data_IF_381057112685
#
_entry.id   IF_381057112685
#
_cell.length_a   1.000
_cell.length_b   1.000
_cell.length_c   1.000
_cell.angle_alpha   90.00
_cell.angle_beta   90.00
_cell.angle_gamma   90.00
#
_symmetry.space_group_name_H-M   'P 1'
#
loop_
_entity.id
_entity.type
_entity.pdbx_description
1 polymer ?
#
# COMPACT_ATOMS: atom_id res chain seq x y z
N UNK A 1 -28.74 6.92 74.94
CA UNK A 1 -28.08 7.37 73.61
C UNK A 1 -28.45 6.26 72.61
N UNK A 2 -28.98 6.54 71.32
CA UNK A 2 -29.15 5.58 70.74
C UNK A 2 -28.46 4.61 69.79
N UNK A 3 -28.49 3.60 69.38
CA UNK A 3 -28.07 2.94 67.87
C UNK A 3 -28.38 1.78 67.66
N UNK A 4 -28.92 1.13 66.58
CA UNK A 4 -29.22 0.44 66.29
C UNK A 4 -28.74 -1.31 65.85
N UNK A 5 -28.97 -2.46 65.42
CA UNK A 5 -28.14 -3.52 65.23
C UNK A 5 -28.00 -3.38 63.27
N UNK A 6 -26.90 -3.80 63.03
CA UNK A 6 -26.25 -4.12 61.67
C UNK A 6 -25.18 -5.36 62.01
N UNK A 7 -25.10 -5.76 60.71
CA UNK A 7 -25.86 -6.80 59.78
C UNK A 7 -24.84 -7.97 59.71
N UNK A 8 -25.29 -9.26 58.82
CA UNK A 8 -25.21 -10.23 58.68
C UNK A 8 -23.99 -10.47 57.53
N UNK A 9 -22.67 -10.59 57.80
CA UNK A 9 -21.58 -10.78 56.63
C UNK A 9 -22.19 -12.49 55.82
N UNK A 10 -22.68 -12.50 54.98
CA UNK A 10 -22.54 -13.19 54.35
C UNK A 10 -20.67 -13.03 53.56
N UNK A 11 -19.31 -13.48 53.62
CA UNK A 11 -18.50 -13.53 52.72
C UNK A 11 -18.94 -14.05 51.16
N UNK A 12 -19.62 -12.82 50.83
CA UNK A 12 -19.28 -13.64 49.05
C UNK A 12 -17.44 -14.12 48.58
N UNK A 13 -17.68 -14.94 48.04
CA UNK A 13 -16.41 -15.71 46.91
C UNK A 13 -16.17 -14.20 46.30
N UNK A 14 -14.58 -14.08 46.28
CA UNK A 14 -14.16 -13.79 45.64
C UNK A 14 -13.45 -14.28 44.55
N UNK A 15 -14.78 -14.13 43.26
CA UNK A 15 -14.35 -14.26 41.89
C UNK A 15 -13.20 -13.41 41.59
N UNK A 16 -12.11 -14.36 41.26
CA UNK A 16 -10.73 -13.54 40.85
C UNK A 16 -9.40 -14.52 40.46
N UNK A 17 -10.45 -15.45 39.76
CA UNK A 17 -9.93 -16.34 38.54
C UNK A 17 -10.66 -16.17 37.03
N UNK A 18 -10.31 -14.83 36.11
CA UNK A 18 -10.55 -14.57 34.63
C UNK A 18 -10.45 -15.96 34.38
N UNK A 19 -10.76 -17.27 34.07
CA UNK A 19 -10.90 -18.36 33.42
C UNK A 19 -10.45 -17.96 32.03
N UNK A 20 -8.86 -18.00 31.47
CA UNK A 20 -8.72 -17.62 30.41
C UNK A 20 -9.15 -19.15 29.67
N UNK A 21 -10.72 -19.08 28.71
CA UNK A 21 -11.04 -20.04 28.12
C UNK A 21 -10.20 -20.38 26.90
N UNK A 22 -9.80 -21.03 26.76
CA UNK A 22 -8.49 -21.57 25.81
C UNK A 22 -9.09 -21.72 24.31
N UNK A 23 -8.64 -21.22 23.40
CA UNK A 23 -9.02 -20.78 22.01
C UNK A 23 -9.37 -22.28 21.52
N UNK A 24 -8.52 -23.43 21.38
CA UNK A 24 -9.51 -24.66 21.05
C UNK A 24 -9.53 -25.35 22.86
N UNK A 25 -10.80 -26.06 22.99
CA UNK A 25 -11.30 -26.64 24.00
C UNK A 25 -10.34 -27.93 24.15
N UNK A 26 -9.07 -28.06 24.92
CA UNK A 26 -8.61 -29.34 25.56
C UNK A 26 -7.00 -28.92 24.46
N UNK A 27 -6.81 -27.73 23.65
CA UNK A 27 -5.49 -27.12 23.18
C UNK A 27 -4.96 -26.51 24.20
N UNK A 28 -3.70 -26.57 24.24
CA UNK A 28 -2.79 -25.33 24.46
C UNK A 28 -3.02 -24.16 23.88
N UNK A 29 -3.31 -22.70 24.17
CA UNK A 29 -3.22 -21.87 23.54
C UNK A 29 -1.82 -21.77 22.36
N UNK A 30 -0.92 -22.22 22.63
CA UNK A 30 0.58 -21.93 21.50
C UNK A 30 0.65 -23.23 20.72
N UNK A 31 -0.34 -24.35 21.16
CA UNK A 31 -0.67 -24.99 19.89
C UNK A 31 -1.99 -24.68 18.88
N UNK A 32 -2.69 -23.93 19.74
CA UNK A 32 -4.10 -23.62 18.93
C UNK A 32 -3.62 -22.54 18.35
N UNK A 33 -2.66 -21.63 18.64
CA UNK A 33 -2.03 -20.78 17.89
C UNK A 33 -1.69 -21.19 16.59
N UNK A 34 -0.65 -21.98 16.50
CA UNK A 34 -0.20 -22.95 15.59
C UNK A 34 -0.70 -23.23 14.64
N UNK A 35 -2.35 -24.29 15.04
CA UNK A 35 -2.73 -24.35 14.11
C UNK A 35 -3.60 -23.41 13.34
N UNK A 36 -3.91 -22.77 14.14
CA UNK A 36 -4.94 -21.81 13.39
C UNK A 36 -4.46 -20.91 12.43
N UNK A 37 -3.26 -20.36 12.78
CA UNK A 37 -2.25 -19.42 12.21
C UNK A 37 -1.81 -19.78 10.70
N UNK A 38 -2.02 -21.72 10.78
CA UNK A 38 -1.63 -21.82 9.06
C UNK A 38 -2.66 -22.21 8.12
N UNK A 39 -3.51 -21.60 8.62
CA UNK A 39 -4.97 -21.37 8.17
C UNK A 39 -5.02 -20.17 6.94
N UNK A 40 -5.57 -20.66 5.44
CA UNK A 40 -5.16 -19.30 4.83
C UNK A 40 -5.76 -18.22 4.42
N UNK A 41 -5.49 -17.33 4.60
CA UNK A 41 -6.08 -16.02 4.89
C UNK A 41 -7.68 -16.02 3.71
N UNK A 42 -7.97 -16.60 2.87
CA UNK A 42 -9.02 -16.41 1.93
C UNK A 42 -10.14 -17.13 3.17
N UNK A 43 -9.89 -17.65 4.24
CA UNK A 43 -10.75 -18.22 5.23
C UNK A 43 -10.67 -17.63 6.74
N UNK A 44 -10.27 -16.62 6.78
CA UNK A 44 -9.79 -15.92 7.85
C UNK A 44 -11.21 -15.18 8.51
N UNK A 45 -11.99 -14.71 7.09
CA UNK A 45 -13.40 -14.28 7.55
C UNK A 45 -14.60 -15.17 8.25
N UNK A 46 -14.59 -16.63 7.62
CA UNK A 46 -15.05 -17.75 8.58
C UNK A 46 -14.05 -18.08 9.70
N UNK A 47 -12.99 -17.65 9.94
CA UNK A 47 -12.01 -18.43 11.71
C UNK A 47 -12.97 -17.03 11.94
N UNK A 48 -12.97 -15.77 12.15
CA UNK A 48 -13.51 -14.77 13.05
C UNK A 48 -14.86 -14.64 13.20
N UNK A 49 -15.84 -15.74 12.39
CA UNK A 49 -17.46 -15.92 13.14
C UNK A 49 -17.25 -17.37 13.93
N UNK A 50 -16.21 -17.92 13.95
CA UNK A 50 -16.40 -18.83 15.05
C UNK A 50 -16.22 -18.56 16.84
N UNK A 51 -16.02 -17.75 17.12
CA UNK A 51 -16.01 -17.18 18.28
C UNK A 51 -15.51 -15.59 18.51
N UNK A 52 -15.83 -14.95 19.36
CA UNK A 52 -15.18 -13.50 19.58
C UNK A 52 -13.63 -13.93 19.87
N UNK A 53 -12.95 -14.77 20.70
CA UNK A 53 -11.57 -14.98 21.03
C UNK A 53 -11.18 -15.24 19.62
N UNK A 54 -11.62 -16.29 18.92
CA UNK A 54 -10.97 -16.31 17.17
C UNK A 54 -11.12 -15.05 16.53
N UNK A 55 -12.12 -14.38 16.37
CA UNK A 55 -12.03 -12.67 15.75
C UNK A 55 -10.53 -12.12 16.60
N UNK A 56 -10.82 -11.60 17.66
CA UNK A 56 -9.94 -10.76 18.71
C UNK A 56 -8.19 -11.62 18.20
N UNK A 57 -7.91 -12.73 18.25
CA UNK A 57 -7.27 -13.57 17.95
C UNK A 57 -6.83 -13.14 16.52
N UNK A 58 -7.33 -13.34 15.34
CA UNK A 58 -7.15 -12.47 13.95
C UNK A 58 -6.86 -11.64 13.77
N UNK A 59 -7.62 -10.55 14.31
CA UNK A 59 -7.40 -9.37 14.48
C UNK A 59 -5.97 -8.55 14.90
N UNK A 60 -5.42 -9.23 15.76
CA UNK A 60 -4.37 -8.60 16.66
C UNK A 60 -3.04 -8.59 16.18
N UNK A 61 -2.65 -7.92 16.44
CA UNK A 61 -1.04 -7.38 15.99
C UNK A 61 -0.24 -9.08 16.27
N UNK A 62 -0.44 -9.62 17.48
CA UNK A 62 0.06 -11.29 17.98
C UNK A 62 0.19 -12.23 16.48
N UNK A 63 -1.29 -12.25 15.65
CA UNK A 63 -1.57 -13.14 14.87
C UNK A 63 -0.71 -12.85 13.82
N UNK A 64 -0.79 -11.51 13.19
CA UNK A 64 0.00 -10.78 12.25
C UNK A 64 1.71 -11.19 12.44
N UNK A 65 2.06 -10.97 13.44
CA UNK A 65 3.33 -10.69 14.11
C UNK A 65 4.08 -12.97 13.93
N UNK A 66 3.23 -13.27 14.23
CA UNK A 66 3.48 -14.55 14.26
C UNK A 66 3.31 -15.45 12.84
N UNK A 67 2.20 -14.74 12.14
CA UNK A 67 2.40 -15.31 10.80
C UNK A 67 3.43 -14.91 9.90
N UNK A 68 4.06 -13.61 10.46
CA UNK A 68 5.25 -13.03 9.62
C UNK A 68 6.52 -13.76 10.02
N UNK A 69 6.81 -13.85 11.29
CA UNK A 69 7.98 -14.58 11.56
C UNK A 69 8.10 -16.22 11.08
N UNK A 70 7.02 -16.58 10.92
CA UNK A 70 6.70 -18.31 10.68
C UNK A 70 6.59 -18.48 8.87
N UNK A 71 6.85 -17.33 8.24
CA UNK A 71 6.45 -17.47 6.83
C UNK A 71 5.45 -18.06 6.50
N UNK A 72 4.49 -17.53 7.06
CA UNK A 72 2.76 -18.19 6.86
C UNK A 72 2.67 -16.35 6.12
N UNK A 73 2.80 -15.41 5.26
CA UNK A 73 2.43 -14.04 5.53
C UNK A 73 1.67 -14.75 4.13
N UNK A 74 0.23 -14.09 4.01
CA UNK A 74 -0.56 -14.49 2.40
C UNK A 74 -0.28 -13.10 1.82
N UNK A 75 0.42 -12.78 0.80
CA UNK A 75 0.55 -11.22 -0.02
C UNK A 75 -1.00 -11.06 -0.57
N UNK A 76 -1.90 -9.91 -0.43
CA UNK A 76 -2.50 -9.87 -1.41
C UNK A 76 -2.66 -8.44 -1.97
N UNK A 77 -2.94 -8.27 -3.36
CA UNK A 77 -3.18 -6.82 -4.29
C UNK A 77 -4.17 -6.35 -3.86
N UNK A 78 -4.38 -4.87 -3.34
CA UNK A 78 -5.34 -3.78 -3.34
C UNK A 78 -4.70 -2.72 -4.76
N UNK A 79 -6.16 -2.59 -5.11
CA UNK A 79 -6.04 -1.58 -6.39
C UNK A 79 -6.88 0.13 -6.33
N UNK A 80 -6.63 1.09 -6.35
CA UNK A 80 -7.33 1.87 -6.10
C UNK A 80 -7.49 2.46 -8.01
N UNK A 81 -8.99 2.45 -7.96
CA UNK A 81 -9.45 2.61 -9.39
C UNK A 81 -10.48 3.59 -9.47
N UNK A 82 -10.23 4.17 -10.57
CA UNK A 82 -11.39 5.75 -10.82
C UNK A 82 -11.95 5.09 -11.95
N UNK A 83 -13.51 5.46 -11.62
CA UNK A 83 -14.89 4.93 -12.36
C UNK A 83 -14.87 6.47 -13.27
N UNK A 84 -14.67 6.13 -14.58
CA UNK A 84 -14.97 7.11 -15.56
C UNK A 84 -15.99 8.01 -16.21
N UNK A 85 -17.20 7.24 -15.83
CA UNK A 85 -18.88 7.23 -15.69
C UNK A 85 -18.61 8.76 -14.60
N UNK A 86 -18.35 7.97 -13.49
CA UNK A 86 -18.93 8.84 -12.29
C UNK A 86 -18.38 9.79 -11.68
N UNK A 87 -16.93 9.69 -12.13
CA UNK A 87 -15.48 10.42 -11.52
C UNK A 87 -15.03 9.54 -10.43
N UNK A 88 -15.81 8.84 -9.55
CA UNK A 88 -15.70 7.89 -8.33
C UNK A 88 -14.81 7.22 -8.25
N UNK A 89 -13.77 7.08 -6.90
CA UNK A 89 -12.87 5.87 -6.80
C UNK A 89 -13.74 4.83 -5.57
N UNK A 90 -12.88 3.34 -6.42
CA UNK A 90 -12.98 2.31 -5.54
C UNK A 90 -11.85 1.80 -5.38
N UNK A 91 -12.05 0.49 -4.53
CA UNK A 91 -10.51 -0.22 -4.13
C UNK A 91 -11.31 -1.46 -4.06
N UNK A 92 -10.41 -2.26 -4.74
CA UNK A 92 -10.61 -3.41 -4.81
C UNK A 92 -9.17 -4.40 -4.78
N UNK A 93 -9.53 -5.46 -3.79
CA UNK A 93 -8.29 -6.21 -3.56
C UNK A 93 -8.56 -7.86 -4.53
N UNK A 94 -7.50 -8.48 -4.61
CA UNK A 94 -7.07 -9.87 -5.63
C UNK A 94 -6.42 -10.44 -4.94
N UNK A 95 -6.74 -11.77 -4.00
CA UNK A 95 -5.96 -13.09 -4.18
C UNK A 95 -5.12 -13.60 -4.93
N UNK A 96 -3.64 -13.35 -5.25
CA UNK A 96 -2.97 -13.50 -5.97
C UNK A 96 -2.83 -15.29 -6.16
N UNK A 97 -3.25 -15.95 -5.33
CA UNK A 97 -3.16 -17.39 -4.89
C UNK A 97 -4.23 -18.42 -5.17
N UNK A 98 -5.46 -17.91 -5.45
CA UNK A 98 -6.52 -18.37 -6.06
C UNK A 98 -7.09 -19.26 -7.44
N UNK A 99 -6.98 -20.14 -7.34
CA UNK A 99 -6.69 -21.00 -8.06
C UNK A 99 -8.12 -20.83 -9.40
N UNK A 100 -9.12 -20.74 -8.92
CA UNK A 100 -10.55 -19.91 -9.58
C UNK A 100 -10.24 -18.64 -10.23
N UNK A 101 -9.72 -18.23 -11.24
CA UNK A 101 -9.50 -16.87 -11.83
C UNK A 101 -9.21 -16.11 -10.92
N UNK A 102 -8.62 -15.34 -10.12
CA UNK A 102 -8.28 -14.17 -9.31
C UNK A 102 -9.19 -13.11 -9.97
N UNK A 103 -10.19 -13.42 -9.04
CA UNK A 103 -11.41 -12.39 -9.54
C UNK A 103 -11.52 -11.05 -8.74
N UNK A 104 -10.96 -9.94 -8.92
CA UNK A 104 -11.15 -8.85 -7.67
C UNK A 104 -12.53 -8.58 -7.20
N UNK A 105 -12.19 -7.99 -5.63
CA UNK A 105 -13.32 -7.69 -4.95
C UNK A 105 -13.28 -6.93 -5.11
N UNK A 106 -14.29 -5.84 -4.76
CA UNK A 106 -14.73 -4.36 -4.26
C UNK A 106 -14.56 -4.28 -2.87
N UNK A 107 -13.79 -3.44 -2.34
CA UNK A 107 -14.21 -3.62 -0.84
C UNK A 107 -14.99 -2.05 -0.73
N UNK A 108 -15.81 -2.22 -0.07
CA UNK A 108 -16.93 -1.42 0.27
C UNK A 108 -16.45 -0.07 1.81
N UNK A 109 -17.22 0.68 1.88
CA UNK A 109 -17.03 1.57 3.12
C UNK A 109 -15.86 2.21 2.81
N UNK A 110 -15.17 3.07 1.52
CA UNK A 110 -14.33 4.24 1.38
C UNK A 110 -15.57 5.33 1.79
N UNK A 111 -14.54 6.11 2.49
CA UNK A 111 -15.37 7.12 3.36
C UNK A 111 -15.90 8.23 2.50
N UNK A 112 -17.04 8.58 2.35
CA UNK A 112 -17.93 9.34 0.98
C UNK A 112 -16.73 10.75 0.45
N UNK A 113 -16.41 11.14 1.40
CA UNK A 113 -15.26 12.44 1.33
C UNK A 113 -14.18 12.18 0.47
N UNK A 114 -14.02 10.89 0.20
CA UNK A 114 -12.90 10.73 -0.58
C UNK A 114 -12.84 10.11 -2.18
N UNK A 115 -14.50 9.97 -2.29
CA UNK A 115 -15.16 9.23 -3.58
C UNK A 115 -14.64 9.84 -4.62
N UNK A 116 -14.68 11.71 -4.61
CA UNK A 116 -14.47 12.68 -5.99
C UNK A 116 -12.72 12.76 -5.71
N UNK A 117 -12.07 12.53 -4.74
CA UNK A 117 -10.76 13.60 -4.65
C UNK A 117 -10.03 12.94 -5.49
N UNK A 118 -9.19 13.62 -6.20
CA UNK A 118 -7.87 13.53 -7.35
C UNK A 118 -6.94 13.80 -6.45
N UNK A 119 -5.83 13.31 -6.78
CA UNK A 119 -4.27 13.52 -5.95
C UNK A 119 -3.98 13.03 -4.79
N UNK A 120 -4.40 11.81 -4.46
CA UNK A 120 -4.38 10.84 -3.24
C UNK A 120 -3.67 10.25 -3.40
N UNK A 121 -2.68 9.82 -1.98
CA UNK A 121 -1.57 9.08 -2.21
C UNK A 121 -2.42 7.80 -1.75
N UNK A 122 -2.01 6.55 -1.85
CA UNK A 122 -2.58 5.21 -1.39
C UNK A 122 -1.15 4.45 -0.98
N UNK A 123 -0.59 4.17 0.47
CA UNK A 123 0.39 3.56 0.65
C UNK A 123 -0.17 2.56 1.59
N UNK A 124 0.69 1.72 2.22
CA UNK A 124 1.11 0.66 3.26
C UNK A 124 2.08 0.53 4.06
N UNK A 125 1.26 0.62 5.70
CA UNK A 125 1.78 -0.11 6.80
C UNK A 125 1.82 -1.17 7.68
N UNK A 126 2.18 -2.25 7.47
CA UNK A 126 1.88 -3.77 8.08
C UNK A 126 0.57 -4.27 7.41
N UNK A 127 -0.41 -4.49 8.30
CA UNK A 127 -1.99 -4.87 7.70
C UNK A 127 -2.89 -3.78 7.66
N UNK A 128 -2.56 -2.34 7.28
CA UNK A 128 -3.46 -1.05 6.95
C UNK A 128 -2.59 -0.68 5.92
N UNK A 129 -3.73 -0.18 4.71
CA UNK A 129 -3.98 0.80 4.03
C UNK A 129 -4.14 2.23 4.23
N UNK A 130 -3.59 2.69 3.69
CA UNK A 130 -3.62 4.33 4.25
C UNK A 130 -4.54 4.91 2.88
N UNK A 131 -5.12 6.12 2.64
CA UNK A 131 -5.39 6.78 1.93
C UNK A 131 -5.59 8.29 2.64
N UNK A 132 -4.31 9.22 1.85
CA UNK A 132 -4.11 10.32 2.34
C UNK A 132 -4.53 11.17 1.20
N UNK A 133 -4.48 12.59 1.96
CA UNK A 133 -5.12 14.54 1.28
C UNK A 133 -5.66 14.00 -0.17
N UNK A 134 -5.43 14.46 -1.14
CA UNK A 134 -6.06 14.36 -2.18
C UNK A 134 -6.83 16.16 -2.15
N UNK A 135 -7.67 16.10 -3.58
CA UNK A 135 -8.46 17.77 -3.70
C UNK A 135 -9.88 17.57 -4.55
N UNK A 136 -10.67 17.61 -4.26
CA UNK A 136 -12.17 17.60 -5.04
C UNK A 136 -11.89 18.94 -6.19
N UNK A 137 -10.74 19.92 -6.52
CA UNK A 137 -10.91 20.96 -6.90
C UNK A 137 -9.36 21.38 -7.15
N UNK A 138 -8.93 21.89 -7.73
CA UNK A 138 -7.63 22.73 -8.09
C UNK A 138 -7.77 24.29 -6.36
N UNK A 139 -6.86 23.83 -5.53
CA UNK A 139 -7.25 24.93 -4.14
C UNK A 139 -7.93 23.80 -3.33
N UNK A 140 -7.99 22.77 -3.45
CA UNK A 140 -8.86 22.10 -2.25
C UNK A 140 -7.81 21.31 -1.23
N UNK A 141 -6.74 20.99 -1.48
CA UNK A 141 -6.08 20.46 -0.74
C UNK A 141 -6.57 19.81 0.73
N UNK A 142 -6.22 18.29 1.08
CA UNK A 142 -6.69 18.17 2.48
C UNK A 142 -5.36 17.43 2.83
N UNK A 143 -5.33 17.42 4.29
CA UNK A 143 -4.85 16.73 5.00
C UNK A 143 -5.36 15.47 5.84
N UNK A 144 -6.57 15.57 5.30
CA UNK A 144 -7.21 13.96 6.01
C UNK A 144 -6.65 12.68 5.75
N UNK A 145 -6.63 11.83 6.57
CA UNK A 145 -5.93 10.96 6.75
C UNK A 145 -6.88 9.71 6.81
N UNK A 146 -7.34 8.49 5.92
CA UNK A 146 -7.92 7.13 6.05
C UNK A 146 -7.24 6.22 6.49
N UNK A 147 -7.20 5.31 7.36
CA UNK A 147 -6.35 3.84 6.76
C UNK A 147 -8.10 2.63 6.68
N UNK A 148 -7.61 1.55 6.29
CA UNK A 148 -8.44 0.59 5.98
C UNK A 148 -7.64 -0.30 6.82
N UNK A 149 -8.03 -1.05 7.82
CA UNK A 149 -7.01 -2.31 8.38
C UNK A 149 -7.78 -3.40 7.94
N UNK A 150 -7.13 -4.00 7.44
CA UNK A 150 -7.04 -5.60 6.39
C UNK A 150 -7.44 -6.93 7.16
N UNK A 151 -7.30 -6.68 8.40
CA UNK A 151 -7.97 -7.90 9.52
C UNK A 151 -9.49 -7.60 9.85
N UNK A 152 -9.83 -6.32 9.96
CA UNK A 152 -11.02 -5.87 10.34
C UNK A 152 -12.18 -5.55 9.59
N UNK A 153 -11.21 -5.52 8.07
CA UNK A 153 -12.50 -5.14 7.14
C UNK A 153 -13.25 -4.09 6.89
N UNK A 154 -12.34 -2.88 7.65
CA UNK A 154 -13.31 -1.50 8.51
C UNK A 154 -11.38 -0.35 7.82
N UNK A 155 -12.52 0.62 7.25
CA UNK A 155 -12.32 2.27 7.55
C UNK A 155 -12.41 2.81 8.20
N UNK A 156 -11.24 4.02 8.77
CA UNK A 156 -11.09 4.51 10.32
C UNK A 156 -10.61 5.62 9.71
N UNK A 157 -10.42 7.13 10.42
CA UNK A 157 -10.17 7.95 10.83
C UNK A 157 -8.86 7.60 11.07
N UNK A 158 -7.59 8.26 10.33
CA UNK A 158 -5.92 8.01 11.09
C UNK A 158 -6.24 9.46 11.13
N UNK A 159 -4.26 10.44 12.48
CA UNK A 159 -3.78 11.27 12.52
C UNK A 159 -4.07 12.42 11.27
N UNK A 160 -4.40 13.42 11.32
CA UNK A 160 -4.22 14.20 9.32
C UNK A 160 -2.77 14.61 9.46
N UNK A 161 -2.42 14.77 8.95
CA UNK A 161 -1.02 15.22 8.28
C UNK A 161 -1.09 16.39 8.41
N UNK A 162 0.40 16.98 9.07
CA UNK A 162 0.34 18.46 9.28
C UNK A 162 0.41 19.41 7.96
N UNK A 163 0.49 18.81 6.94
CA UNK A 163 0.03 19.65 5.65
C UNK A 163 -0.82 18.92 4.51
N UNK A 164 -1.81 19.98 4.61
CA UNK A 164 -2.41 19.63 3.52
C UNK A 164 -1.94 19.21 1.79
N UNK A 165 -2.29 18.50 1.33
CA UNK A 165 -1.34 17.83 -0.16
C UNK A 165 -2.42 16.93 -0.73
N UNK A 166 -2.07 17.66 -2.14
CA UNK A 166 -2.46 16.79 -3.28
C UNK A 166 -1.64 16.70 -4.96
N UNK A 167 -1.59 15.86 -5.46
CA UNK A 167 -0.79 15.13 -6.44
C UNK A 167 0.96 15.47 -5.84
N UNK A 168 1.36 14.59 -4.61
CA UNK A 168 2.44 14.51 -3.95
C UNK A 168 3.02 13.26 -3.93
N UNK A 169 4.14 13.01 -3.61
CA UNK A 169 4.85 11.66 -3.38
C UNK A 169 4.58 11.24 -2.13
N UNK A 170 4.24 9.35 -2.04
CA UNK A 170 4.24 9.14 -1.12
C UNK A 170 4.79 7.32 -1.19
N UNK A 171 5.26 6.95 -0.26
CA UNK A 171 5.90 6.18 0.37
C UNK A 171 6.29 5.39 1.79
N UNK A 172 6.16 4.12 1.55
CA UNK A 172 6.17 3.69 2.96
C UNK A 172 8.29 2.62 3.24
N UNK A 173 8.77 3.78 4.03
CA UNK A 173 9.67 3.52 4.22
C UNK A 173 10.77 3.10 6.13
N UNK A 174 10.99 1.63 6.36
CA UNK A 174 11.25 1.96 8.19
C UNK A 174 9.56 1.44 8.76
N UNK A 175 8.77 1.35 7.96
CA UNK A 175 7.35 1.24 8.62
C UNK A 175 6.68 2.41 9.08
N UNK A 176 7.05 3.80 8.42
CA UNK A 176 6.87 5.29 8.15
C UNK A 176 6.43 5.77 7.35
N UNK A 177 5.10 6.10 6.70
CA UNK A 177 4.87 7.22 5.71
C UNK A 177 5.10 8.19 5.54
N UNK A 178 5.95 8.59 4.36
CA UNK A 178 6.88 9.76 3.99
C UNK A 178 5.49 10.57 2.84
N UNK A 179 5.13 11.54 3.71
CA UNK A 179 4.04 12.31 2.41
C UNK A 179 5.31 13.57 1.68
N UNK A 180 4.98 13.84 0.45
CA UNK A 180 6.39 14.28 -0.16
C UNK A 180 5.61 15.25 -1.14
N UNK A 181 5.77 16.52 -0.88
CA UNK A 181 5.80 18.04 -1.84
C UNK A 181 4.25 17.54 -2.43
N UNK A 182 3.89 18.12 -3.68
CA UNK A 182 2.60 18.08 -4.06
C UNK A 182 1.91 19.51 -3.57
N UNK A 183 0.95 20.25 -4.04
CA UNK A 183 0.09 21.11 -3.96
C UNK A 183 -0.83 21.35 -2.47
N UNK A 184 -1.03 22.25 -2.20
CA UNK A 184 -1.18 22.66 -0.49
C UNK A 184 -2.27 23.82 -1.04
N UNK A 185 -2.95 24.22 0.07
CA UNK A 185 -4.04 25.30 0.57
C UNK A 185 -3.40 26.52 0.78
N UNK A 186 -2.21 26.61 1.23
CA UNK A 186 -1.45 27.96 1.03
C UNK A 186 -0.40 27.60 0.39
N UNK A 187 0.14 28.14 -1.18
CA UNK A 187 1.35 28.00 -1.47
C UNK A 187 2.57 28.20 -1.13
N UNK A 188 2.79 27.95 -0.15
CA UNK A 188 4.03 27.96 1.33
C UNK A 188 4.58 26.74 1.52
N UNK A 189 5.04 26.19 0.81
CA UNK A 189 6.42 25.61 0.87
C UNK A 189 6.36 23.97 0.21
N UNK A 190 6.09 23.66 -1.37
CA UNK A 190 6.05 22.47 -1.83
C UNK A 190 7.40 22.10 -1.61
N UNK A 191 8.54 22.50 -1.07
CA UNK A 191 9.72 21.56 -0.46
C UNK A 191 9.31 20.96 0.74
N UNK A 192 8.37 20.85 0.89
CA UNK A 192 8.25 20.17 2.23
C UNK A 192 7.32 18.17 2.40
N UNK A 193 7.87 17.84 3.18
CA UNK A 193 7.21 16.17 3.67
C UNK A 193 7.36 16.58 4.83
N UNK A 194 5.68 15.49 5.19
CA UNK A 194 5.50 15.15 6.13
C UNK A 194 6.08 13.37 6.62
N UNK A 195 6.55 13.00 7.87
CA UNK A 195 6.50 11.69 8.31
C UNK A 195 5.52 11.41 9.39
N UNK A 196 4.91 10.12 8.98
CA UNK A 196 3.90 9.84 10.14
C UNK A 196 4.84 7.95 10.44
N UNK A 197 4.65 8.24 12.23
CA UNK A 197 4.82 6.94 12.67
C UNK A 197 3.88 6.39 13.36
N UNK A 198 3.68 5.36 13.06
CA UNK A 198 2.65 4.89 13.59
C UNK A 198 2.81 4.23 14.99
N UNK A 199 3.95 4.24 16.04
CA UNK A 199 4.44 3.86 17.05
C UNK A 199 4.01 5.17 18.00
N UNK A 200 4.02 6.23 17.62
CA UNK A 200 3.80 7.35 18.40
C UNK A 200 2.36 8.04 17.53
N UNK A 201 1.67 7.49 16.58
CA UNK A 201 0.48 8.19 16.12
C UNK A 201 0.23 9.28 15.76
N UNK A 202 1.38 10.50 15.16
CA UNK A 202 1.78 11.22 14.64
C UNK A 202 2.30 11.80 13.85
N UNK A 203 2.02 12.70 12.77
CA UNK A 203 2.88 13.33 12.06
C UNK A 203 4.21 14.84 12.43
N UNK A 204 5.11 14.16 11.37
CA UNK A 204 6.46 15.28 11.91
C UNK A 204 6.50 15.90 10.49
N UNK A 205 6.57 16.89 10.23
CA UNK A 205 6.64 17.96 9.34
C UNK A 205 8.09 18.41 9.09
N UNK A 206 8.84 18.72 7.54
CA UNK A 206 9.97 18.91 7.58
C UNK A 206 9.97 19.61 6.28
N UNK A 207 11.33 20.30 5.78
CA UNK A 207 11.25 20.90 4.92
C UNK A 207 13.11 21.11 4.02
N UNK A 208 12.81 20.67 2.43
CA UNK A 208 14.22 20.94 1.85
C UNK A 208 13.99 21.57 0.66
N UNK A 209 14.97 22.26 0.24
CA UNK A 209 15.02 23.27 -1.01
C UNK A 209 14.89 22.25 -2.05
N UNK A 210 15.16 21.11 -2.10
CA UNK A 210 16.00 19.78 -3.10
C UNK A 210 14.55 19.46 -3.59
N UNK A 211 13.17 19.16 -2.58
CA UNK A 211 12.35 18.82 -2.92
C UNK A 211 11.04 19.49 -4.48
N UNK A 212 10.85 19.06 -5.33
CA UNK A 212 10.31 20.15 -6.20
C UNK A 212 8.45 19.48 -6.49
N UNK A 213 8.06 20.47 -6.72
CA UNK A 213 6.34 20.43 -6.65
C UNK A 213 5.68 19.25 -7.45
N UNK A 214 5.95 19.22 -8.58
CA UNK A 214 5.35 18.22 -9.98
C UNK A 214 5.91 16.93 -10.05
N UNK A 215 5.85 15.83 -8.75
CA UNK A 215 6.58 14.62 -8.06
C UNK A 215 5.59 13.63 -9.06
N UNK A 216 6.16 13.14 -10.11
CA UNK A 216 5.23 12.18 -11.18
C UNK A 216 5.71 10.84 -9.88
N UNK A 217 6.28 10.35 -9.56
CA UNK A 217 6.30 8.79 -8.82
C UNK A 217 7.61 8.72 -7.86
N UNK A 218 7.49 8.27 -6.99
CA UNK A 218 8.46 8.20 -5.90
C UNK A 218 8.60 6.37 -5.18
N UNK A 219 9.93 6.07 -5.21
CA UNK A 219 10.11 4.57 -4.85
C UNK A 219 11.02 4.89 -3.55
N UNK A 220 11.28 3.30 -2.64
CA UNK A 220 12.22 3.18 -1.98
C UNK A 220 12.97 1.89 -2.41
N UNK A 221 14.41 2.58 -2.11
CA UNK A 221 15.37 1.32 -2.95
C UNK A 221 16.98 1.45 -2.07
N UNK A 222 17.14 0.34 -1.82
CA UNK A 222 18.34 0.38 -0.86
C UNK A 222 18.29 1.85 0.10
N UNK A 223 17.69 1.12 0.90
CA UNK A 223 17.25 1.75 2.24
C UNK A 223 16.72 3.76 1.82
N UNK A 224 16.90 4.44 0.89
CA UNK A 224 16.78 5.78 0.44
C UNK A 224 15.93 5.83 -0.12
N UNK A 225 15.07 7.12 -0.55
CA UNK A 225 13.85 7.69 -1.22
C UNK A 225 13.88 8.38 -2.68
N UNK A 226 13.32 8.00 -3.67
CA UNK A 226 13.64 8.61 -5.33
C UNK A 226 12.43 8.98 -5.29
N UNK A 227 12.92 10.44 -5.44
CA UNK A 227 11.29 11.09 -6.04
C UNK A 227 11.61 11.49 -7.19
N UNK A 228 10.52 11.26 -8.85
CA UNK A 228 10.76 12.06 -9.60
C UNK A 228 9.98 12.77 -9.75
N UNK A 229 10.71 14.12 -10.14
CA UNK A 229 10.23 15.11 -11.10
C UNK A 229 9.87 15.70 -12.05
N UNK A 230 8.56 15.93 -13.07
CA UNK A 230 9.07 16.90 -13.90
C UNK A 230 8.58 18.07 -14.35
N UNK A 231 9.82 19.03 -14.31
CA UNK A 231 9.51 20.21 -14.27
C UNK A 231 8.37 21.32 -15.83
N UNK A 232 8.33 21.85 -15.26
CA UNK A 232 7.12 23.02 -16.22
C UNK A 232 7.94 23.72 -17.18
N UNK A 233 9.24 23.72 -17.06
CA UNK A 233 10.32 24.53 -17.94
C UNK A 233 9.83 24.22 -19.78
N UNK A 234 10.85 24.93 -20.70
CA UNK A 234 10.65 24.37 -21.78
C UNK A 234 12.25 24.39 -22.63
N UNK A 235 12.66 23.08 -22.85
CA UNK A 235 12.05 22.19 -22.48
C UNK A 235 11.85 21.47 -21.44
N UNK A 236 11.00 20.59 -21.14
CA UNK A 236 10.55 19.79 -19.86
C UNK A 236 11.56 19.05 -19.54
N UNK A 237 12.35 19.31 -18.25
CA UNK A 237 13.42 18.18 -17.45
C UNK A 237 12.35 17.23 -16.50
N UNK A 238 13.24 16.22 -16.42
CA UNK A 238 13.36 15.28 -15.38
C UNK A 238 14.15 15.25 -14.49
N UNK A 239 13.70 15.19 -12.97
CA UNK A 239 14.87 15.38 -11.78
C UNK A 239 14.62 14.43 -11.31
N UNK A 240 15.77 13.70 -10.80
CA UNK A 240 15.46 12.87 -9.67
C UNK A 240 15.73 13.31 -8.33
N UNK A 241 15.36 13.47 -7.70
CA UNK A 241 15.51 13.43 -5.61
C UNK A 241 16.13 12.37 -4.96
N UNK A 242 16.77 12.27 -3.95
CA UNK A 242 17.15 11.39 -3.29
C UNK A 242 17.25 12.08 -1.95
N UNK A 243 16.31 11.03 -1.30
CA UNK A 243 15.94 11.52 0.19
C UNK A 243 17.61 10.32 1.17
N UNK A 244 18.53 10.84 1.38
CA UNK A 244 19.53 9.58 2.48
C UNK A 244 18.97 9.97 3.73
N UNK A 245 18.34 8.89 4.77
CA UNK A 245 18.25 8.97 5.94
C UNK A 245 19.47 9.28 6.67
N UNK A 246 20.59 8.60 6.51
CA UNK A 246 22.01 9.05 7.25
C UNK A 246 22.35 9.89 7.21
N UNK A 247 21.95 10.93 6.56
CA UNK A 247 21.96 12.41 6.18
C UNK A 247 21.40 13.32 6.65
N UNK A 248 20.05 12.68 6.68
CA UNK A 248 18.88 14.07 6.66
C UNK A 248 18.46 14.57 5.64
N UNK A 249 18.84 14.13 4.54
CA UNK A 249 18.96 15.44 3.75
C UNK A 249 18.27 14.41 1.70
N UNK A 250 17.65 15.68 1.25
CA UNK A 250 17.54 15.50 -0.02
C UNK A 250 18.79 16.00 -1.21
N UNK A 251 18.90 15.58 -2.19
CA UNK A 251 20.22 15.52 -3.04
C UNK A 251 19.57 14.99 -4.57
N UNK A 252 19.98 15.93 -5.35
CA UNK A 252 19.80 15.81 -6.94
C UNK A 252 20.47 14.87 -7.23
N UNK A 253 19.90 13.32 -8.33
CA UNK A 253 20.85 12.01 -8.50
C UNK A 253 21.13 12.22 -9.99
N UNK A 254 21.33 11.07 -10.53
CA UNK A 254 22.12 10.55 -11.48
C UNK A 254 21.12 11.02 -12.86
N UNK A 255 21.19 11.70 -13.76
CA UNK A 255 20.49 12.04 -14.77
C UNK A 255 20.42 10.68 -15.76
N UNK A 256 21.25 9.69 -15.12
CA UNK A 256 20.82 8.57 -16.26
C UNK A 256 19.66 7.57 -16.09
N UNK A 257 19.67 7.64 -14.68
CA UNK A 257 18.28 7.12 -13.79
C UNK A 257 17.15 7.61 -14.55
N UNK A 258 17.28 9.29 -14.35
CA UNK A 258 16.49 9.91 -14.73
C UNK A 258 15.58 9.64 -16.12
N UNK A 259 16.60 9.57 -17.18
CA UNK A 259 16.44 9.29 -18.75
C UNK A 259 15.37 8.54 -18.95
N UNK A 260 15.51 7.12 -18.58
CA UNK A 260 14.90 5.65 -18.41
C UNK A 260 13.64 5.61 -17.68
N UNK A 261 13.49 6.85 -16.67
CA UNK A 261 11.87 6.12 -15.79
C UNK A 261 10.62 7.19 -16.01
N UNK A 262 10.39 6.08 -17.43
CA UNK A 262 9.00 7.08 -17.93
C UNK A 262 8.17 6.86 -17.48
N UNK A 263 7.42 5.54 -16.96
CA UNK A 263 6.43 5.08 -16.19
C UNK A 263 6.28 4.74 -14.93
N UNK A 264 5.05 3.83 -14.38
CA UNK A 264 5.06 3.41 -13.00
C UNK A 264 6.38 2.04 -12.97
N UNK A 265 6.82 2.19 -11.55
CA UNK A 265 7.20 1.80 -11.34
C UNK A 265 7.40 0.36 -10.10
N UNK A 266 8.36 -0.12 -9.83
CA UNK A 266 8.46 -1.02 -8.78
C UNK A 266 9.54 -1.35 -7.97
N UNK A 267 10.18 -1.64 -6.98
CA UNK A 267 11.44 -2.30 -6.93
C UNK A 267 11.20 -3.21 -5.89
N UNK A 268 12.07 -4.61 -6.74
CA UNK A 268 12.16 -5.86 -6.60
C UNK A 268 13.46 -6.49 -6.10
N UNK A 269 14.00 -7.07 -4.98
CA UNK A 269 15.45 -7.21 -4.38
C UNK A 269 16.35 -6.12 -5.03
N UNK A 270 16.17 -5.02 -4.44
CA UNK A 270 16.87 -3.75 -4.69
C UNK A 270 17.00 -3.04 -6.02
N UNK A 271 16.17 -3.80 -6.80
CA UNK A 271 16.42 -3.24 -8.67
C UNK A 271 15.32 -2.54 -8.91
N UNK A 272 15.22 -1.70 -9.33
CA UNK A 272 14.15 -0.42 -10.09
C UNK A 272 13.86 -1.23 -11.18
N UNK A 273 12.15 -1.72 -11.47
CA UNK A 273 12.13 -1.84 -12.76
C UNK A 273 11.01 -0.62 -13.20
N UNK A 274 10.84 -0.38 -14.44
CA UNK A 274 9.60 0.50 -15.41
C UNK A 274 9.12 -0.05 -15.70
N UNK A 275 7.95 -0.05 -16.18
CA UNK A 275 7.31 -0.21 -17.21
C UNK A 275 7.11 1.42 -17.98
N UNK A 276 8.01 0.96 -19.30
CA UNK A 276 7.67 1.82 -20.64
C UNK A 276 6.67 2.41 -21.17
N UNK A 277 5.84 3.03 -21.46
CA UNK A 277 4.70 2.85 -22.30
C UNK A 277 4.57 4.14 -23.52
N UNK A 278 6.02 4.19 -23.78
CA UNK A 278 6.06 6.05 -24.58
C UNK A 278 6.03 4.90 -26.16
N UNK A 279 6.58 3.77 -26.16
CA UNK A 279 6.80 3.37 -27.34
C UNK A 279 6.34 1.74 -27.74
N UNK A 280 5.40 1.40 -26.88
CA UNK A 280 4.49 0.37 -26.52
C UNK A 280 5.02 -0.29 -25.38
N UNK A 281 4.27 -1.24 -24.75
CA UNK A 281 4.66 -1.50 -23.14
C UNK A 281 6.06 -2.23 -23.13
N UNK A 282 6.91 -2.03 -22.67
CA UNK A 282 8.51 -2.72 -22.40
C UNK A 282 8.68 -2.37 -20.96
N UNK A 283 8.77 -3.88 -20.43
CA UNK A 283 9.80 -3.80 -18.90
C UNK A 283 11.30 -3.23 -18.98
N UNK A 284 11.70 -2.30 -18.51
CA UNK A 284 12.91 -2.05 -18.33
C UNK A 284 13.52 -2.09 -16.97
N UNK A 285 14.87 -2.56 -16.73
CA UNK A 285 15.50 -2.96 -15.08
C UNK A 285 16.44 -1.67 -14.80
N UNK A 286 16.82 -0.93 -13.76
CA UNK A 286 17.82 -0.38 -13.96
C UNK A 286 19.25 -1.25 -13.23
N UNK A 287 20.15 -1.57 -14.34
CA UNK A 287 21.02 -1.73 -13.66
C UNK A 287 22.39 -0.41 -13.29
N UNK A 288 22.37 -0.81 -11.49
CA UNK A 288 23.08 0.24 -11.41
C UNK A 288 24.77 0.44 -11.42
N UNK A 289 25.53 -1.01 -11.52
CA UNK A 289 26.77 -1.03 -11.64
C UNK A 289 27.13 -0.35 -13.40
N UNK A 290 26.33 -0.83 -14.37
CA UNK A 290 26.61 0.09 -15.68
C UNK A 290 26.11 1.29 -15.90
N UNK A 291 24.74 1.85 -15.23
CA UNK A 291 24.12 2.61 -14.95
C UNK A 291 23.62 2.76 -16.67
N UNK A 292 22.83 1.69 -16.66
CA UNK A 292 22.19 1.51 -17.62
C UNK A 292 20.40 0.68 -17.70
N UNK A 293 19.77 1.11 -18.58
CA UNK A 293 18.20 0.70 -18.92
C UNK A 293 18.35 -0.58 -19.47
N UNK A 294 18.27 -2.25 -18.79
CA UNK A 294 17.85 -2.95 -19.74
C UNK A 294 16.72 -3.33 -19.85
N UNK A 295 16.56 -3.63 -21.13
CA UNK A 295 15.06 -4.00 -21.77
C UNK A 295 15.07 -5.33 -21.17
N UNK A 296 13.80 -6.09 -20.76
CA UNK A 296 14.05 -7.17 -20.52
C UNK A 296 12.56 -8.23 -21.52
N UNK A 297 11.74 -7.76 -21.23
CA UNK A 297 10.67 -7.97 -22.12
C UNK A 297 9.65 -6.94 -22.82
N UNK A 298 8.66 -7.24 -23.93
CA UNK A 298 7.65 -6.26 -24.70
C UNK A 298 6.68 -7.49 -24.01
N UNK A 299 5.66 -6.71 -23.47
CA UNK A 299 4.16 -7.26 -23.25
C UNK A 299 3.15 -7.06 -24.74
N UNK A 300 2.00 -7.74 -24.38
CA UNK A 300 1.45 -7.42 -25.74
C UNK A 300 0.26 -6.49 -25.76
N UNK A 301 0.17 -5.88 -26.91
CA UNK A 301 -0.76 -4.70 -26.93
C UNK A 301 -1.55 -4.84 -26.68
N UNK A 302 -2.46 -6.12 -26.41
CA UNK A 302 -3.62 -6.13 -26.22
C UNK A 302 -3.72 -5.90 -25.02
N UNK A 303 -3.37 -6.13 -24.22
CA UNK A 303 -3.24 -5.95 -22.59
C UNK A 303 -1.67 -6.19 -21.99
N UNK A 304 -2.08 -6.07 -20.72
CA UNK A 304 -3.15 -5.11 -19.80
C UNK A 304 -3.04 -3.72 -20.66
N UNK A 305 -4.16 -2.89 -20.91
CA UNK A 305 -4.82 -1.52 -21.65
C UNK A 305 -3.97 -0.15 -20.23
N UNK A 306 -3.20 0.57 -20.60
CA UNK A 306 -3.12 1.57 -20.36
C UNK A 306 -4.13 2.29 -19.89
N UNK A 307 -3.91 3.07 -18.73
CA UNK A 307 -3.26 3.33 -17.65
C UNK A 307 -2.79 1.85 -17.09
N UNK A 308 -1.34 1.81 -16.58
CA UNK A 308 -1.12 0.52 -16.25
C UNK A 308 -0.29 1.09 -14.70
N UNK A 309 -0.43 0.07 -14.13
CA UNK A 309 0.10 0.13 -12.61
C UNK A 309 0.91 -1.09 -12.18
N UNK A 310 2.42 -0.91 -11.12
CA UNK A 310 2.92 -1.94 -11.10
C UNK A 310 3.04 -2.05 -9.70
N UNK A 311 2.82 -3.42 -9.26
CA UNK A 311 3.31 -4.02 -7.51
C UNK A 311 3.84 -5.69 -8.07
N UNK A 312 4.87 -5.83 -6.76
CA UNK A 312 5.25 -6.89 -6.50
C UNK A 312 5.30 -7.45 -5.48
N UNK A 313 4.91 -8.88 -5.89
CA UNK A 313 5.16 -10.03 -4.26
C UNK A 313 6.14 -10.87 -4.57
N UNK A 314 7.69 -10.64 -4.04
CA UNK A 314 8.05 -11.24 -3.66
C UNK A 314 8.99 -11.03 -5.32
N UNK A 315 9.24 -11.89 -6.26
CA UNK A 315 10.06 -11.75 -7.14
C UNK A 315 8.86 -11.68 -8.84
N UNK A 316 7.41 -11.55 -8.18
CA UNK A 316 6.69 -11.74 -9.22
C UNK A 316 6.14 -10.16 -9.32
N UNK A 317 6.02 -9.42 -10.85
CA UNK A 317 5.86 -7.85 -10.91
C UNK A 317 4.07 -8.50 -11.26
N UNK A 318 3.09 -7.97 -11.00
CA UNK A 318 2.09 -7.48 -11.34
C UNK A 318 1.96 -6.14 -12.31
N UNK A 319 1.90 -6.15 -13.11
CA UNK A 319 1.15 -4.78 -13.91
C UNK A 319 -0.17 -5.32 -14.40
N UNK A 320 -1.30 -4.00 -13.74
CA UNK A 320 -2.50 -3.80 -13.75
C UNK A 320 -2.73 -2.79 -14.95
N UNK A 321 -4.05 -3.01 -15.44
CA UNK A 321 -3.91 -2.34 -16.56
C UNK A 321 -5.44 -1.68 -15.91
N UNK A 322 -6.08 -1.14 -17.06
CA UNK A 322 -7.30 -0.63 -17.38
C UNK A 322 -8.41 -1.81 -17.04
N UNK A 323 -9.61 -1.60 -16.38
CA UNK A 323 -10.30 -2.76 -15.85
C UNK A 323 -10.03 -3.50 -15.70
N UNK A 324 -8.98 -3.31 -14.43
CA UNK A 324 -8.40 -4.37 -13.61
C UNK A 324 -7.81 -5.66 -14.40
N UNK A 325 -7.07 -5.76 -15.75
CA UNK A 325 -6.76 -6.39 -16.25
C UNK A 325 -5.16 -6.57 -15.73
N UNK A 326 -4.69 -7.62 -15.28
CA UNK A 326 -3.64 -7.71 -14.93
C UNK A 326 -2.61 -9.20 -16.21
N UNK A 327 -1.38 -8.84 -15.65
CA UNK A 327 -0.45 -9.40 -16.29
C UNK A 327 0.37 -10.12 -15.31
N UNK A 328 0.99 -10.90 -15.12
CA UNK A 328 2.22 -11.38 -14.20
C UNK A 328 3.41 -11.73 -14.42
N UNK A 329 4.50 -11.42 -14.72
CA UNK A 329 6.17 -11.57 -15.01
C UNK A 329 6.74 -12.55 -13.76
N UNK A 330 7.01 -13.11 -13.51
CA UNK A 330 8.30 -13.59 -12.69
C UNK A 330 10.11 -13.83 -13.50
N UNK A 331 10.44 -12.84 -12.51
CA UNK A 331 11.37 -11.74 -12.82
C UNK A 331 12.79 -13.21 -13.01
N UNK A 332 12.41 -14.67 -12.10
CA UNK A 332 13.50 -15.37 -11.61
C UNK A 332 13.67 -16.07 -13.13
N UNK A 333 12.83 -15.90 -14.24
CA UNK A 333 12.87 -16.89 -15.17
C UNK A 333 12.96 -16.01 -16.06
N UNK A 334 13.38 -14.23 -15.75
CA UNK A 334 13.34 -13.79 -17.62
C UNK A 334 14.82 -14.13 -18.27
N UNK A 335 15.81 -14.39 -18.03
CA UNK A 335 16.93 -15.20 -18.75
C UNK A 335 16.86 -16.19 -19.57
N UNK A 336 15.78 -16.75 -19.48
CA UNK A 336 15.46 -17.73 -20.64
C UNK A 336 14.61 -17.36 -21.89
N UNK A 337 15.12 -16.67 -22.84
CA UNK A 337 14.63 -16.32 -23.82
C UNK A 337 13.07 -17.33 -24.25
N UNK A 338 12.18 -16.26 -24.23
CA UNK A 338 10.76 -16.58 -24.59
C UNK A 338 9.56 -16.83 -23.22
N UNK A 339 9.83 -16.84 -22.90
CA UNK A 339 8.47 -16.94 -21.70
C UNK A 339 7.97 -15.65 -21.17
N UNK A 340 7.09 -14.54 -21.64
CA UNK A 340 6.79 -13.82 -20.81
C UNK A 340 5.20 -14.76 -20.99
N UNK A 341 4.83 -15.39 -19.55
CA UNK A 341 4.00 -15.78 -18.34
C UNK A 341 2.74 -14.98 -19.20
N UNK A 342 1.55 -14.92 -20.34
CA UNK A 342 0.77 -14.37 -20.63
C UNK A 342 -0.24 -14.54 -19.64
N UNK A 343 -0.95 -13.38 -19.64
CA UNK A 343 -2.18 -13.07 -18.94
C UNK A 343 -3.20 -13.95 -18.29
N UNK A 344 -3.69 -13.98 -17.22
CA UNK A 344 -4.80 -13.70 -17.11
C UNK A 344 -5.62 -12.29 -16.82
N UNK A 345 -6.41 -12.79 -18.30
CA UNK A 345 -7.49 -11.76 -18.10
C UNK A 345 -8.46 -11.92 -17.98
N UNK A 346 -9.31 -11.76 -16.74
CA UNK A 346 -10.11 -11.72 -16.01
C UNK A 346 -11.24 -11.43 -16.65
N UNK A 347 -11.92 -12.34 -17.36
CA UNK A 347 -13.35 -11.97 -17.74
C UNK A 347 -14.28 -11.84 -16.92
N UNK A 348 -14.76 -10.30 -16.69
CA UNK A 348 -16.02 -9.73 -16.03
C UNK A 348 -16.29 -8.13 -15.41
N UNK A 349 -14.95 -7.66 -15.04
CA UNK A 349 -15.75 -6.62 -15.22
C UNK A 349 -15.52 -5.36 -16.58
N UNK A 350 -17.30 -5.41 -16.48
CA UNK A 350 -17.67 -4.29 -17.32
C UNK A 350 -17.21 -2.76 -17.29
N UNK A 351 -16.09 -2.53 -16.21
CA UNK A 351 -15.86 -1.43 -15.73
C UNK A 351 -14.66 -0.91 -16.48
N UNK A 352 -14.69 0.06 -17.16
CA UNK A 352 -13.65 1.12 -17.91
C UNK A 352 -12.98 2.09 -16.81
N UNK A 353 -12.39 0.98 -15.80
CA UNK A 353 -11.87 2.42 -14.67
C UNK A 353 -10.54 2.41 -14.56
N UNK A 354 -9.93 3.48 -14.88
CA UNK A 354 -8.05 3.45 -14.79
C UNK A 354 -7.97 3.58 -12.92
N UNK A 355 -6.83 2.46 -13.56
CA UNK A 355 -6.06 1.94 -12.03
C UNK A 355 -4.74 3.19 -11.78
N UNK A 356 -5.44 4.16 -10.64
CA UNK A 356 -4.53 5.12 -10.17
C UNK A 356 -3.26 4.73 -9.44
N UNK A 357 -3.61 3.25 -8.55
CA UNK A 357 -2.13 2.97 -7.69
C UNK A 357 -2.39 1.36 -7.22
N UNK A 358 -1.82 0.78 -6.85
CA UNK A 358 -1.88 -0.61 -6.64
C UNK A 358 -0.72 -0.68 -5.67
N UNK A 359 -1.03 -1.66 -4.26
CA UNK A 359 -0.34 -1.92 -3.56
C UNK A 359 -0.56 -3.18 -2.86
N UNK A 360 0.48 -3.85 -2.14
CA UNK A 360 0.34 -5.25 -1.97
C UNK A 360 -0.02 -4.91 -0.35
N UNK A 361 -0.31 -6.08 0.83
CA UNK A 361 -0.33 -6.19 2.30
C UNK A 361 -0.43 -7.55 2.48
N UNK A 362 1.19 -8.24 3.05
CA UNK A 362 0.82 -9.31 3.91
C UNK A 362 0.29 -9.66 4.87
N UNK A 363 -0.55 -10.44 5.59
CA UNK A 363 -1.22 -11.13 7.02
C UNK A 363 -0.55 -12.46 7.21
#
# INVERSE_FOLDING_TARGET
MIMDPSASSFSSYSDTESSHLPLISRLPDDIALFCLARVPRKYHTVLKCVSKRWKDLVCSEEWWDYRQKNNLGESWIYALCRDKSTDQVSCYVLDPSSSRQGCWKSISGIPPRCLKRKGMAFETIGKKLYLLGGCGWSEDATDEVYCYDVAMNTWSEAPSMSTARCYFGCVNMDGKIYSIGGYGLETSDPHSWDTYDPRTNSWDSHSDPNIILDIEDSVVMGGKIYIRSRTSTIPPHVYIAVYDPSSGKWQQTDADMASGWQGPTVVVDDTLYVLDQSLGSKLMMWQKNTREWIPLCRLSPLLPRPPCQMVAIGRKIFIIGKGLSAVVLDIGNVGNADRVIASSSIPNFSCDDDVICCKSVSI
#
